data_IF_904467890684
#
_entry.id   IF_904467890684
#
_cell.length_a   1.000
_cell.length_b   1.000
_cell.length_c   1.000
_cell.angle_alpha   90.00
_cell.angle_beta   90.00
_cell.angle_gamma   90.00
#
_symmetry.space_group_name_H-M   'P 1'
#
loop_
_entity.id
_entity.type
_entity.pdbx_description
1 polymer ?
#
# COMPACT_ATOMS: atom_id res chain seq x y z
N UNK A 1 23.80 67.13 -28.11
CA UNK A 1 22.54 66.96 -27.54
C UNK A 1 22.03 66.37 -26.08
N UNK A 2 23.06 65.45 -25.43
CA UNK A 2 22.99 66.61 -24.17
C UNK A 2 21.85 66.33 -23.16
N UNK A 3 22.29 66.01 -21.96
CA UNK A 3 21.43 65.53 -20.31
C UNK A 3 20.91 63.98 -20.36
N UNK A 4 21.17 63.60 -19.27
CA UNK A 4 22.06 63.14 -18.22
C UNK A 4 21.73 64.33 -16.90
N UNK A 5 20.81 63.32 -16.13
CA UNK A 5 20.74 63.21 -14.76
C UNK A 5 19.43 62.33 -14.23
N UNK A 6 20.06 61.75 -13.13
CA UNK A 6 20.27 62.00 -12.00
C UNK A 6 20.10 60.75 -11.07
N UNK A 7 20.85 60.22 -10.52
CA UNK A 7 20.65 58.90 -9.56
C UNK A 7 20.49 59.77 -7.75
N UNK A 8 19.30 59.63 -7.31
CA UNK A 8 18.92 59.65 -6.16
C UNK A 8 18.83 58.16 -5.42
N UNK A 9 19.89 58.52 -4.54
CA UNK A 9 20.17 57.49 -3.37
C UNK A 9 19.40 57.42 -2.15
N UNK A 10 18.15 56.58 -2.22
CA UNK A 10 17.58 56.68 -0.94
C UNK A 10 18.21 55.52 0.47
N UNK A 11 18.15 55.70 1.33
CA UNK A 11 19.27 55.09 2.72
C UNK A 11 19.03 53.85 2.96
N UNK A 12 20.26 52.83 3.48
CA UNK A 12 20.26 51.80 3.50
C UNK A 12 19.26 51.87 5.30
N UNK A 13 17.95 51.21 5.52
CA UNK A 13 17.60 50.63 6.95
C UNK A 13 18.42 49.34 7.60
N UNK A 14 19.15 49.62 8.37
CA UNK A 14 19.23 48.42 9.00
C UNK A 14 18.43 48.10 9.38
N UNK A 15 18.24 46.51 9.22
CA UNK A 15 17.38 45.41 9.87
C UNK A 15 18.15 44.77 11.04
N UNK A 16 17.19 45.27 11.70
CA UNK A 16 17.81 43.86 13.57
C UNK A 16 17.39 42.86 13.15
N UNK A 17 17.92 41.88 13.63
CA UNK A 17 17.29 40.46 13.47
C UNK A 17 16.49 40.23 14.13
N UNK A 18 15.40 39.41 13.46
CA UNK A 18 14.13 39.59 14.17
C UNK A 18 14.00 37.92 14.98
N UNK A 19 13.94 38.91 16.16
CA UNK A 19 13.77 38.28 18.08
C UNK A 19 12.74 36.88 17.56
N UNK A 20 13.38 35.45 17.68
CA UNK A 20 12.55 34.23 17.28
C UNK A 20 11.83 34.01 18.52
N UNK A 21 10.39 33.85 18.49
CA UNK A 21 9.34 33.37 19.54
C UNK A 21 9.93 32.81 20.75
N UNK A 22 9.68 33.47 21.97
CA UNK A 22 10.11 32.22 22.92
C UNK A 22 9.67 31.25 23.09
N UNK A 23 8.40 30.84 22.39
CA UNK A 23 8.22 28.71 22.51
C UNK A 23 9.31 28.38 21.64
N UNK A 24 9.70 29.07 20.38
CA UNK A 24 10.79 28.41 18.83
C UNK A 24 12.31 28.25 20.11
N UNK A 25 12.19 29.78 20.77
CA UNK A 25 13.76 29.36 20.89
C UNK A 25 13.90 28.59 22.09
N UNK A 26 13.18 28.29 23.10
CA UNK A 26 12.71 26.48 24.51
C UNK A 26 12.77 25.72 23.64
N UNK A 27 12.46 25.35 22.45
CA UNK A 27 12.21 24.06 21.57
C UNK A 27 13.60 23.94 21.29
N UNK A 28 14.45 24.82 20.74
CA UNK A 28 15.81 24.38 20.14
C UNK A 28 16.57 24.71 20.99
N UNK A 29 16.10 24.64 22.48
CA UNK A 29 17.87 24.65 23.29
C UNK A 29 17.46 23.62 24.24
N UNK A 30 15.91 22.80 24.31
CA UNK A 30 15.78 21.66 24.97
C UNK A 30 16.49 20.40 23.55
N UNK A 31 16.37 20.95 22.20
CA UNK A 31 16.91 20.17 21.37
C UNK A 31 18.40 20.23 21.39
N UNK A 32 18.99 21.21 21.81
CA UNK A 32 20.28 21.19 22.18
C UNK A 32 21.00 20.44 23.06
N UNK A 33 20.39 20.36 23.75
CA UNK A 33 20.33 19.80 25.19
C UNK A 33 20.47 18.29 25.79
N UNK A 34 19.77 17.96 24.74
CA UNK A 34 18.66 16.31 23.91
C UNK A 34 20.53 15.77 23.24
N UNK A 35 21.25 16.45 22.48
CA UNK A 35 22.19 16.27 21.41
C UNK A 35 23.50 16.64 22.63
N UNK A 36 23.64 17.02 23.46
CA UNK A 36 24.70 17.46 24.20
C UNK A 36 25.07 16.29 25.09
N UNK A 37 23.99 15.38 25.66
CA UNK A 37 23.55 14.54 26.53
C UNK A 37 24.06 13.17 25.79
N UNK A 38 23.27 13.38 24.40
CA UNK A 38 23.74 11.93 23.61
C UNK A 38 25.08 12.18 23.22
N UNK A 39 25.85 13.19 22.90
CA UNK A 39 27.37 13.14 22.60
C UNK A 39 27.89 12.81 24.22
N UNK A 40 27.91 13.39 25.05
CA UNK A 40 28.55 12.92 26.65
C UNK A 40 28.01 11.13 26.60
N UNK A 41 26.94 10.57 26.61
CA UNK A 41 26.45 9.35 26.58
C UNK A 41 27.50 8.32 25.57
N UNK A 42 27.77 8.82 24.55
CA UNK A 42 28.80 8.47 23.48
C UNK A 42 30.03 8.54 23.87
N UNK A 43 30.80 9.55 24.13
CA UNK A 43 31.80 9.61 25.19
C UNK A 43 32.39 8.86 26.01
N UNK A 44 31.41 8.66 26.35
CA UNK A 44 31.35 7.93 28.32
C UNK A 44 31.63 5.89 28.05
N UNK A 45 30.54 6.34 27.11
CA UNK A 45 30.62 4.53 26.06
C UNK A 45 31.54 3.90 25.29
N UNK A 46 32.88 5.19 25.39
CA UNK A 46 34.24 4.16 25.05
C UNK A 46 34.58 3.52 25.40
N UNK A 47 34.71 1.90 24.23
CA UNK A 47 35.33 0.74 25.14
C UNK A 47 36.72 0.22 26.01
N UNK A 48 37.50 1.06 25.52
CA UNK A 48 39.00 1.55 26.19
C UNK A 48 38.92 2.75 26.52
N UNK A 49 39.46 2.84 27.68
CA UNK A 49 39.96 4.24 28.01
C UNK A 49 41.19 4.62 27.83
N UNK A 50 41.25 6.22 27.30
CA UNK A 50 42.19 6.86 27.13
C UNK A 50 43.12 7.12 27.91
N UNK A 51 44.83 6.48 28.03
CA UNK A 51 45.90 6.70 29.04
C UNK A 51 46.31 8.44 28.80
N UNK A 52 45.70 9.02 29.93
CA UNK A 52 46.12 10.22 30.41
C UNK A 52 46.99 10.14 31.92
N UNK A 53 48.37 9.35 31.19
CA UNK A 53 48.89 9.49 32.15
C UNK A 53 49.73 11.32 32.35
N UNK A 54 49.04 12.34 32.95
CA UNK A 54 50.24 13.13 33.59
C UNK A 54 49.24 14.10 34.25
N UNK A 55 49.09 13.84 36.02
CA UNK A 55 48.98 14.65 36.76
C UNK A 55 48.86 14.04 37.89
N UNK A 56 49.69 14.23 39.21
CA UNK A 56 49.90 14.65 40.60
C UNK A 56 49.40 13.21 41.30
N UNK A 57 49.96 12.14 41.73
CA UNK A 57 50.52 12.09 43.27
C UNK A 57 49.43 11.53 43.97
N UNK A 58 49.84 10.06 43.95
CA UNK A 58 48.85 8.80 44.75
C UNK A 58 49.61 7.94 44.82
N UNK A 59 50.26 7.36 45.97
CA UNK A 59 51.29 5.98 45.61
C UNK A 59 50.02 4.71 45.37
N UNK A 60 50.83 3.94 44.59
CA UNK A 60 50.59 2.53 44.29
C UNK A 60 51.84 1.83 43.42
N UNK A 61 52.02 0.34 44.14
CA UNK A 61 52.83 -0.36 44.01
C UNK A 61 53.56 -0.30 42.08
N UNK A 62 54.17 0.10 41.96
CA UNK A 62 55.04 0.20 40.47
C UNK A 62 55.69 -1.36 40.19
N UNK A 63 55.33 -2.10 39.60
CA UNK A 63 56.02 -3.05 39.16
C UNK A 63 57.05 -2.69 38.15
N UNK A 64 57.70 -2.77 37.80
CA UNK A 64 59.41 -2.61 37.21
C UNK A 64 59.12 -2.45 35.55
N UNK A 65 59.12 -1.79 35.26
CA UNK A 65 58.97 -1.05 33.84
C UNK A 65 59.95 -2.28 32.71
N UNK A 66 59.39 -3.04 31.83
CA UNK A 66 60.19 -3.74 30.94
C UNK A 66 60.98 -3.09 30.08
N UNK A 67 62.11 -3.97 29.75
CA UNK A 67 63.27 -3.24 28.95
C UNK A 67 62.86 -3.28 27.71
N UNK A 68 62.67 -1.92 26.94
CA UNK A 68 62.37 -1.90 25.47
C UNK A 68 63.87 -2.03 24.99
N UNK A 69 63.87 -2.68 23.81
CA UNK A 69 64.99 -3.49 22.44
C UNK A 69 64.29 -2.68 21.45
N UNK A 70 64.66 -1.34 20.93
CA UNK A 70 64.88 -0.69 19.50
C UNK A 70 65.59 -1.21 18.50
N UNK A 71 64.98 -2.06 17.69
CA UNK A 71 65.42 -2.72 16.23
C UNK A 71 65.43 -1.40 14.91
N UNK A 72 65.78 -1.01 15.46
CA UNK A 72 65.83 0.62 14.35
C UNK A 72 64.80 0.58 13.38
N UNK A 73 63.48 -0.14 13.16
CA UNK A 73 62.69 0.03 12.30
C UNK A 73 61.30 0.35 12.56
N UNK A 74 60.95 1.04 13.46
CA UNK A 74 60.13 1.72 14.04
C UNK A 74 58.79 1.22 14.59
N UNK A 75 59.10 0.00 14.90
CA UNK A 75 58.53 -1.37 15.83
C UNK A 75 59.17 -1.60 17.01
N UNK A 76 58.15 -1.23 18.12
CA UNK A 76 58.90 -2.21 19.40
C UNK A 76 57.91 -3.13 19.68
N UNK A 77 59.13 -3.95 20.29
CA UNK A 77 58.32 -5.23 20.63
C UNK A 77 58.60 -5.61 21.94
N UNK A 78 57.49 -5.84 23.04
CA UNK A 78 57.90 -6.19 24.50
C UNK A 78 58.15 -7.89 24.36
N UNK A 79 59.31 -8.08 24.74
CA UNK A 79 59.52 -9.44 25.39
C UNK A 79 59.00 -10.10 26.32
N UNK A 80 58.31 -10.80 25.89
CA UNK A 80 57.35 -11.69 26.68
C UNK A 80 57.81 -12.96 26.99
N UNK A 81 58.15 -12.83 28.46
CA UNK A 81 59.07 -14.04 29.05
C UNK A 81 57.71 -15.26 28.86
N UNK A 82 58.18 -16.47 27.63
CA UNK A 82 57.39 -17.89 27.93
C UNK A 82 57.26 -18.27 29.00
N UNK A 83 55.93 -18.06 29.67
CA UNK A 83 55.11 -18.42 30.67
C UNK A 83 54.68 -19.77 30.26
N UNK A 84 55.15 -20.94 30.43
CA UNK A 84 54.52 -21.95 30.56
C UNK A 84 53.86 -22.43 30.80
N UNK A 85 52.32 -21.85 30.61
CA UNK A 85 50.69 -22.34 31.06
C UNK A 85 50.97 -23.46 30.60
N UNK A 86 50.51 -24.63 31.74
CA UNK A 86 50.26 -25.67 31.60
C UNK A 86 48.75 -25.48 30.70
N UNK A 87 48.39 -25.85 29.74
CA UNK A 87 47.26 -26.16 28.89
C UNK A 87 46.44 -27.40 29.64
N UNK A 88 45.30 -26.98 30.50
CA UNK A 88 44.44 -27.93 30.68
C UNK A 88 44.26 -28.05 29.83
N UNK A 89 43.57 -29.89 29.85
CA UNK A 89 42.75 -30.39 28.83
C UNK A 89 41.35 -29.97 28.70
N UNK A 90 41.54 -28.71 27.88
CA UNK A 90 39.78 -28.18 27.44
C UNK A 90 38.91 -29.82 27.22
N UNK A 91 38.36 -30.00 27.71
CA UNK A 91 37.12 -30.39 26.76
C UNK A 91 36.08 -29.74 26.57
N UNK A 92 36.17 -29.55 25.12
CA UNK A 92 35.12 -29.23 24.42
C UNK A 92 34.10 -30.15 24.60
N UNK A 93 32.76 -29.67 25.36
CA UNK A 93 31.33 -29.78 25.55
C UNK A 93 31.02 -29.82 24.10
N UNK A 94 30.47 -30.91 23.19
CA UNK A 94 29.74 -31.03 21.75
C UNK A 94 28.93 -29.74 22.07
N UNK A 95 28.88 -28.53 21.25
CA UNK A 95 28.02 -27.48 21.14
C UNK A 95 26.54 -28.41 21.13
N UNK A 96 25.91 -27.24 21.79
CA UNK A 96 24.20 -27.99 22.04
C UNK A 96 23.94 -28.29 20.29
N UNK A 97 23.35 -29.23 20.40
CA UNK A 97 23.10 -30.35 18.62
C UNK A 97 21.32 -29.53 18.35
N UNK A 98 21.92 -28.06 17.76
CA UNK A 98 20.39 -27.97 17.54
C UNK A 98 19.64 -28.64 16.78
N UNK A 99 18.29 -29.17 17.25
CA UNK A 99 17.81 -30.65 16.50
C UNK A 99 17.13 -29.72 15.18
N UNK A 100 18.11 -30.05 14.26
CA UNK A 100 17.47 -29.70 12.87
C UNK A 100 16.11 -30.01 12.42
N UNK A 101 15.44 -29.65 12.97
CA UNK A 101 13.78 -30.56 11.95
C UNK A 101 13.89 -30.56 10.47
N UNK A 102 14.57 -32.17 10.88
CA UNK A 102 14.63 -32.94 9.40
C UNK A 102 12.74 -33.35 8.68
N UNK A 103 12.60 -32.21 8.18
CA UNK A 103 11.38 -32.24 7.07
C UNK A 103 11.23 -33.63 6.18
N UNK A 104 10.31 -34.82 6.54
CA UNK A 104 10.07 -35.66 5.40
C UNK A 104 9.25 -35.74 3.88
N UNK A 105 9.96 -35.52 2.95
CA UNK A 105 9.61 -35.12 1.93
C UNK A 105 8.38 -36.18 1.65
N UNK A 106 6.40 -35.77 0.93
CA UNK A 106 5.60 -36.52 1.22
C UNK A 106 5.55 -37.10 -0.38
N UNK A 107 6.74 -36.82 -1.27
CA UNK A 107 6.82 -37.24 -2.63
C UNK A 107 7.62 -38.63 -2.54
N UNK A 108 8.73 -37.91 -2.18
CA UNK A 108 10.06 -38.97 -1.85
C UNK A 108 10.31 -39.59 -1.02
N UNK A 109 9.93 -39.56 0.47
CA UNK A 109 9.97 -39.93 1.47
C UNK A 109 11.56 -39.38 2.10
N UNK A 110 12.47 -39.03 1.50
CA UNK A 110 13.55 -38.47 1.84
C UNK A 110 13.62 -37.33 2.68
N UNK A 111 14.35 -37.05 3.89
CA UNK A 111 14.65 -35.83 4.85
C UNK A 111 15.26 -35.24 3.86
N UNK A 112 14.73 -34.02 4.13
CA UNK A 112 15.38 -32.54 4.28
C UNK A 112 15.23 -31.07 5.25
N UNK A 113 15.75 -30.10 4.92
CA UNK A 113 15.84 -29.46 6.09
C UNK A 113 15.21 -28.21 5.18
N UNK A 114 15.35 -27.78 4.54
CA UNK A 114 15.11 -26.71 3.63
C UNK A 114 14.61 -27.12 2.30
N UNK A 115 13.40 -26.59 1.94
CA UNK A 115 12.71 -26.34 0.15
C UNK A 115 12.35 -24.96 -0.33
N UNK A 116 12.04 -24.99 -1.32
CA UNK A 116 11.29 -23.37 -1.84
C UNK A 116 9.94 -23.49 -1.41
N UNK A 117 9.28 -24.83 -1.34
CA UNK A 117 7.52 -24.89 -0.75
C UNK A 117 7.45 -25.14 0.73
N UNK A 118 8.51 -25.46 1.50
CA UNK A 118 8.39 -25.45 3.10
C UNK A 118 8.62 -24.17 3.35
N UNK A 119 9.68 -23.59 2.57
CA UNK A 119 9.86 -22.38 3.17
C UNK A 119 8.94 -20.73 2.78
N UNK A 120 8.01 -21.19 2.02
CA UNK A 120 7.31 -20.06 1.25
C UNK A 120 5.23 -20.81 1.65
N UNK A 121 5.23 -21.95 1.39
CA UNK A 121 3.93 -22.37 1.60
C UNK A 121 3.49 -23.52 2.62
N UNK A 122 4.58 -23.52 3.69
CA UNK A 122 4.57 -25.21 4.73
C UNK A 122 4.18 -26.17 4.29
N UNK A 123 4.55 -26.71 2.58
CA UNK A 123 4.25 -27.83 2.07
C UNK A 123 5.39 -28.42 1.73
N UNK A 124 5.36 -29.92 3.07
CA UNK A 124 6.34 -30.82 3.29
C UNK A 124 7.18 -31.25 0.90
N UNK A 125 8.02 -31.13 0.68
CA UNK A 125 7.89 -31.51 -0.30
C UNK A 125 9.37 -30.40 -0.76
N UNK A 126 10.61 -31.65 -1.22
CA UNK A 126 11.77 -31.36 -1.67
C UNK A 126 12.03 -30.62 -2.51
N UNK A 127 12.64 -29.90 -2.96
CA UNK A 127 13.12 -29.04 -4.52
C UNK A 127 13.55 -30.13 -5.59
N UNK A 128 13.85 -31.17 -5.32
CA UNK A 128 14.00 -32.22 -6.39
C UNK A 128 12.71 -32.70 -7.06
N UNK A 129 11.65 -32.79 -6.12
CA UNK A 129 10.30 -33.46 -6.22
C UNK A 129 9.38 -31.98 -6.33
N UNK A 130 9.78 -31.07 -6.62
CA UNK A 130 9.28 -29.53 -7.50
C UNK A 130 8.69 -29.64 -8.19
N UNK A 131 7.75 -29.83 -8.56
CA UNK A 131 6.70 -29.37 -9.73
C UNK A 131 6.50 -28.18 -10.34
N UNK A 132 6.71 -27.37 -10.90
CA UNK A 132 6.59 -26.07 -10.70
C UNK A 132 5.41 -25.62 -11.73
N UNK A 133 5.03 -27.00 -13.26
CA UNK A 133 4.53 -26.45 -13.98
C UNK A 133 3.09 -27.16 -13.70
N UNK A 134 2.76 -28.00 -13.33
CA UNK A 134 1.70 -29.18 -12.97
C UNK A 134 1.49 -28.93 -11.29
N UNK A 135 1.95 -29.43 -10.53
CA UNK A 135 1.62 -30.13 -9.23
C UNK A 135 1.73 -28.73 -8.49
N UNK A 136 2.68 -28.25 -8.20
CA UNK A 136 3.19 -27.01 -7.60
C UNK A 136 3.19 -25.50 -8.22
N UNK A 137 2.03 -25.74 -9.56
CA UNK A 137 1.77 -24.20 -9.95
C UNK A 137 1.32 -23.42 -9.02
N UNK A 138 2.15 -21.99 -9.65
CA UNK A 138 1.68 -20.72 -8.80
C UNK A 138 0.75 -20.17 -9.57
N UNK A 139 -0.69 -19.48 -8.89
CA UNK A 139 -1.46 -18.97 -9.39
C UNK A 139 -1.76 -17.39 -8.83
N UNK A 140 -2.58 -16.37 -9.06
CA UNK A 140 -2.52 -15.15 -8.53
C UNK A 140 -3.56 -14.98 -8.22
N UNK A 141 -3.89 -14.21 -7.11
CA UNK A 141 -4.82 -14.21 -6.07
C UNK A 141 -5.85 -13.87 -6.71
N UNK A 142 -6.12 -12.83 -7.35
CA UNK A 142 -7.32 -12.64 -8.79
C UNK A 142 -7.57 -13.82 -9.83
N UNK A 143 -6.52 -14.69 -9.65
CA UNK A 143 -7.28 -16.17 -10.45
C UNK A 143 -7.86 -17.38 -9.43
N UNK A 144 -7.12 -17.29 -7.99
CA UNK A 144 -7.71 -17.91 -6.98
C UNK A 144 -9.15 -17.64 -7.28
N UNK A 145 -9.65 -16.14 -6.73
CA UNK A 145 -10.72 -15.55 -6.09
C UNK A 145 -11.74 -16.18 -7.44
N UNK A 146 -10.96 -15.60 -8.62
CA UNK A 146 -12.45 -15.59 -10.19
C UNK A 146 -12.65 -17.31 -10.51
N UNK A 147 -11.75 -18.10 -10.34
CA UNK A 147 -11.41 -19.99 -10.66
C UNK A 147 -12.24 -20.70 -9.59
N UNK A 148 -11.89 -20.28 -8.41
CA UNK A 148 -12.44 -21.11 -7.37
C UNK A 148 -13.31 -20.20 -5.97
N UNK A 149 -13.97 -19.47 -6.92
CA UNK A 149 -14.47 -18.60 -6.33
C UNK A 149 -14.74 -18.08 -4.69
N UNK A 150 -13.78 -18.00 -4.30
CA UNK A 150 -13.04 -17.84 -2.78
C UNK A 150 -13.18 -16.34 -2.49
N UNK A 151 -13.73 -16.09 -1.09
CA UNK A 151 -13.27 -14.36 -0.67
C UNK A 151 -11.92 -14.66 -0.05
N UNK A 152 -11.84 -13.35 -0.18
CA UNK A 152 -10.25 -12.88 0.62
C UNK A 152 -10.52 -13.37 2.31
N UNK A 153 -11.88 -13.81 2.79
CA UNK A 153 -11.72 -14.61 4.12
C UNK A 153 -11.05 -15.72 4.38
N UNK A 154 -12.06 -16.43 2.96
CA UNK A 154 -11.19 -18.08 2.93
C UNK A 154 -9.65 -17.92 2.49
N UNK A 155 -9.30 -17.00 2.03
CA UNK A 155 -7.26 -17.30 2.11
C UNK A 155 -6.53 -17.23 3.57
N UNK A 156 -7.15 -15.62 3.77
CA UNK A 156 -6.96 -15.09 5.10
C UNK A 156 -6.90 -15.31 6.37
N UNK A 157 -8.01 -15.47 6.54
CA UNK A 157 -8.67 -15.96 8.01
C UNK A 157 -9.34 -17.14 8.21
N UNK A 158 -9.13 -18.21 7.48
CA UNK A 158 -9.54 -19.81 7.89
C UNK A 158 -8.10 -20.40 7.98
N UNK A 159 -8.15 -21.32 9.29
CA UNK A 159 -7.30 -21.78 9.63
C UNK A 159 -6.79 -22.86 8.73
N UNK A 160 -5.84 -23.39 8.62
CA UNK A 160 -4.70 -23.09 8.13
C UNK A 160 -4.42 -21.66 7.13
N UNK A 161 -3.98 -20.66 7.39
CA UNK A 161 -4.32 -19.05 6.64
C UNK A 161 -3.13 -19.55 5.62
N UNK A 162 -3.59 -19.14 4.34
CA UNK A 162 -2.56 -19.84 3.24
C UNK A 162 -1.48 -18.70 3.08
N UNK A 163 -0.50 -19.33 3.24
CA UNK A 163 0.45 -18.35 2.48
C UNK A 163 0.90 -17.63 1.48
N UNK A 164 1.15 -16.99 0.82
CA UNK A 164 1.97 -16.47 -0.04
C UNK A 164 3.40 -15.65 -0.66
N UNK A 165 3.27 -15.35 -2.02
CA UNK A 165 4.79 -14.78 -2.40
C UNK A 165 3.97 -13.75 -2.97
N UNK A 166 5.16 -12.66 -2.78
CA UNK A 166 4.59 -11.35 -3.03
C UNK A 166 5.86 -10.78 -4.47
N UNK A 167 5.08 -10.89 -5.55
CA UNK A 167 6.26 -10.45 -6.88
C UNK A 167 5.82 -9.03 -7.39
N UNK A 168 6.35 -8.30 -8.06
CA UNK A 168 5.92 -7.04 -8.99
C UNK A 168 5.22 -7.78 -10.08
N UNK A 169 4.53 -6.71 -10.36
CA UNK A 169 3.64 -6.90 -11.46
C UNK A 169 4.31 -6.78 -12.97
N UNK A 170 4.29 -8.07 -13.66
CA UNK A 170 4.69 -8.09 -15.23
C UNK A 170 4.83 -7.27 -15.93
N UNK A 171 3.52 -6.78 -16.18
CA UNK A 171 2.71 -5.64 -16.83
C UNK A 171 3.28 -4.28 -16.35
N UNK A 172 3.32 -4.16 -15.23
CA UNK A 172 3.21 -2.80 -14.84
C UNK A 172 4.06 -2.70 -13.46
N UNK A 173 5.30 -2.03 -13.44
CA UNK A 173 6.00 -2.27 -12.24
C UNK A 173 5.32 -1.29 -11.37
N UNK A 174 4.70 -0.39 -11.78
CA UNK A 174 4.04 0.70 -10.47
C UNK A 174 3.05 0.63 -10.08
N UNK A 175 1.94 -0.86 -10.38
CA UNK A 175 1.25 -1.42 -10.27
C UNK A 175 1.18 -2.32 -8.37
N UNK A 176 0.59 -2.30 -7.95
CA UNK A 176 0.79 -2.73 -6.66
C UNK A 176 1.49 -4.31 -6.91
N UNK A 177 1.77 -5.01 -5.98
CA UNK A 177 2.67 -6.10 -6.02
C UNK A 177 1.50 -7.22 -6.04
N UNK A 178 1.39 -7.64 -7.20
CA UNK A 178 0.66 -9.52 -7.19
C UNK A 178 1.33 -10.67 -5.96
N UNK A 179 0.64 -11.31 -5.52
CA UNK A 179 -0.06 -12.19 -4.07
C UNK A 179 0.00 -13.42 -5.33
N UNK A 180 0.58 -14.51 -4.82
CA UNK A 180 1.42 -15.67 -5.76
C UNK A 180 0.56 -16.39 -4.65
N UNK A 181 -0.32 -17.78 -4.98
CA UNK A 181 -0.58 -18.60 -4.22
C UNK A 181 -0.36 -20.21 -4.39
N UNK A 182 -0.39 -21.28 -3.98
CA UNK A 182 0.08 -22.50 -4.33
C UNK A 182 -1.39 -23.23 -5.06
N UNK A 183 -1.23 -23.32 -6.20
CA UNK A 183 -2.83 -24.14 -6.47
C UNK A 183 -3.25 -25.35 -5.86
N UNK A 184 -2.51 -26.08 -5.64
CA UNK A 184 -2.72 -27.08 -4.58
C UNK A 184 -3.36 -26.84 -3.39
N UNK A 185 -2.81 -25.95 -2.57
CA UNK A 185 -3.71 -25.40 -1.47
C UNK A 185 -4.78 -24.67 -1.92
N UNK A 186 -4.97 -23.58 -2.95
CA UNK A 186 -6.36 -23.30 -3.18
C UNK A 186 -7.40 -24.66 -3.79
N UNK A 187 -7.15 -25.35 -4.54
CA UNK A 187 -7.92 -26.27 -4.98
C UNK A 187 -8.38 -27.22 -3.17
N UNK A 188 -7.77 -27.20 -2.55
CA UNK A 188 -8.28 -28.16 -1.06
C UNK A 188 -9.36 -26.97 -0.30
N UNK A 189 -8.70 -25.91 0.03
CA UNK A 189 -9.33 -25.13 0.44
C UNK A 189 -10.77 -24.59 -0.40
N UNK A 190 -10.97 -24.66 -1.53
CA UNK A 190 -11.97 -24.70 -2.17
C UNK A 190 -13.23 -25.88 -1.61
N UNK A 191 -12.47 -27.27 -2.19
CA UNK A 191 -12.81 -28.08 -1.62
C UNK A 191 -13.75 -28.49 -0.38
N UNK A 192 -12.88 -27.54 0.82
CA UNK A 192 -13.28 -26.72 2.36
C UNK A 192 -14.14 -26.18 2.27
N UNK A 193 -14.93 -25.08 1.47
CA UNK A 193 -15.21 -24.21 1.08
C UNK A 193 -16.34 -24.61 0.75
N UNK A 194 -16.60 -25.27 -0.50
CA UNK A 194 -17.56 -26.21 -1.16
C UNK A 194 -18.42 -27.03 -1.46
N UNK A 195 -17.39 -28.00 0.17
CA UNK A 195 -17.86 -29.44 -0.12
C UNK A 195 -17.46 -30.18 -0.54
N UNK A 196 -17.69 -29.80 -2.25
CA UNK A 196 -18.01 -30.98 -3.18
C UNK A 196 -16.91 -30.05 -4.87
N UNK A 197 -16.49 -30.76 -5.77
CA UNK A 197 -15.94 -30.09 -7.04
C UNK A 197 -17.49 -29.75 -7.82
N UNK A 198 -18.34 -30.82 -7.83
CA UNK A 198 -19.65 -30.44 -8.54
C UNK A 198 -20.12 -29.16 -7.71
N UNK A 199 -20.21 -29.21 -6.39
CA UNK A 199 -21.00 -27.49 -5.89
C UNK A 199 -20.42 -26.28 -6.38
N UNK A 200 -19.21 -26.50 -6.73
CA UNK A 200 -18.09 -25.36 -7.55
C UNK A 200 -18.41 -24.94 -8.80
N UNK A 201 -18.79 -26.28 -9.41
CA UNK A 201 -19.04 -26.16 -10.77
C UNK A 201 -20.58 -25.35 -11.20
N UNK A 202 -21.35 -26.06 -10.56
CA UNK A 202 -22.72 -25.50 -10.60
C UNK A 202 -22.63 -23.65 -10.10
N UNK A 203 -22.11 -23.87 -9.03
CA UNK A 203 -21.97 -22.59 -8.47
C UNK A 203 -21.57 -21.36 -9.40
N UNK A 204 -20.52 -21.94 -10.42
CA UNK A 204 -20.05 -20.99 -11.56
C UNK A 204 -20.91 -20.82 -12.86
N UNK A 205 -21.60 -22.19 -12.91
CA UNK A 205 -22.52 -22.04 -14.17
C UNK A 205 -23.94 -21.19 -13.73
N UNK A 206 -23.82 -21.08 -12.45
CA UNK A 206 -25.55 -20.20 -12.03
C UNK A 206 -24.67 -18.74 -12.35
N UNK A 207 -23.40 -18.55 -11.78
CA UNK A 207 -22.43 -17.17 -12.07
C UNK A 207 -22.27 -16.72 -13.11
N UNK A 208 -22.46 -17.17 -14.57
CA UNK A 208 -22.71 -17.49 -15.74
C UNK A 208 -24.02 -16.86 -16.39
N UNK A 209 -24.41 -17.99 -15.83
CA UNK A 209 -25.91 -17.42 -16.56
C UNK A 209 -26.84 -16.20 -15.60
N UNK A 210 -26.59 -15.58 -14.60
CA UNK A 210 -26.49 -14.54 -14.16
C UNK A 210 -25.95 -12.88 -14.28
N UNK A 211 -24.80 -13.23 -15.25
CA UNK A 211 -23.92 -12.52 -15.73
C UNK A 211 -24.65 -12.06 -17.34
N UNK A 212 -25.06 -13.43 -17.92
CA UNK A 212 -25.45 -13.45 -19.06
C UNK A 212 -26.49 -12.70 -19.11
N UNK A 213 -27.67 -12.93 -18.22
CA UNK A 213 -29.34 -12.35 -17.88
C UNK A 213 -28.54 -10.64 -17.88
N UNK A 214 -28.18 -10.33 -16.77
CA UNK A 214 -27.39 -8.97 -16.76
C UNK A 214 -27.41 -8.57 -17.75
N UNK A 215 -26.01 -8.80 -18.66
CA UNK A 215 -25.87 -8.29 -19.84
C UNK A 215 -27.24 -8.38 -20.76
N UNK A 216 -27.87 -9.03 -20.86
CA UNK A 216 -29.11 -8.98 -21.91
C UNK A 216 -29.98 -7.93 -20.92
N UNK A 217 -30.35 -7.99 -20.13
CA UNK A 217 -30.88 -6.24 -19.10
C UNK A 217 -30.57 -4.92 -19.41
N UNK A 218 -29.21 -5.12 -19.68
CA UNK A 218 -28.45 -4.00 -19.54
C UNK A 218 -28.49 -3.30 -20.97
N UNK A 219 -28.58 -4.73 -22.15
CA UNK A 219 -28.72 -4.12 -23.27
C UNK A 219 -30.14 -3.99 -23.76
N UNK A 220 -31.62 -4.69 -23.06
CA UNK A 220 -32.69 -4.15 -23.13
C UNK A 220 -32.78 -2.90 -22.83
N UNK A 221 -32.49 -2.56 -21.62
CA UNK A 221 -32.37 -1.23 -21.22
C UNK A 221 -32.17 -0.12 -22.18
N UNK A 222 -31.10 -0.11 -22.81
CA UNK A 222 -30.37 0.77 -23.78
C UNK A 222 -31.04 1.30 -24.87
N UNK A 223 -31.60 -0.34 -25.09
CA UNK A 223 -32.42 -0.44 -26.65
C UNK A 223 -34.17 0.32 -26.33
N UNK A 224 -34.04 0.16 -24.87
CA UNK A 224 -35.40 0.85 -24.67
C UNK A 224 -35.84 2.36 -24.42
N UNK A 225 -34.19 3.02 -23.72
CA UNK A 225 -33.96 4.27 -24.03
C UNK A 225 -33.93 4.75 -24.96
N UNK A 226 -32.85 4.44 -26.07
CA UNK A 226 -32.55 4.83 -27.10
C UNK A 226 -34.23 4.73 -28.07
N UNK A 227 -35.38 3.96 -27.85
CA UNK A 227 -36.27 3.96 -28.64
C UNK A 227 -37.08 5.44 -27.83
N UNK A 228 -37.33 5.39 -26.84
CA UNK A 228 -37.45 6.75 -26.05
C UNK A 228 -36.80 8.05 -26.49
N UNK A 229 -35.68 7.78 -26.33
CA UNK A 229 -35.35 9.33 -27.06
C UNK A 229 -35.47 9.51 -28.13
N UNK A 230 -36.05 8.29 -29.65
CA UNK A 230 -36.08 8.74 -30.87
C UNK A 230 -37.85 9.02 -31.10
N UNK A 231 -38.64 8.01 -29.86
CA UNK A 231 -39.93 8.98 -29.72
C UNK A 231 -40.31 9.83 -29.13
N UNK A 232 -39.62 10.11 -28.29
CA UNK A 232 -39.62 11.72 -28.09
C UNK A 232 -39.22 12.89 -28.70
N UNK A 233 -38.52 12.51 -29.92
CA UNK A 233 -37.66 13.48 -30.86
C UNK A 233 -38.98 13.47 -31.98
N UNK A 234 -39.82 12.95 -32.35
CA UNK A 234 -40.69 12.63 -33.37
C UNK A 234 -42.04 12.99 -33.06
N UNK A 235 -42.55 13.02 -31.51
CA UNK A 235 -43.54 13.14 -30.83
C UNK A 235 -43.77 14.60 -29.99
N UNK A 236 -42.42 15.49 -30.93
CA UNK A 236 -43.11 17.05 -30.59
C UNK A 236 -43.92 17.31 -31.23
N UNK A 237 -45.26 16.70 -31.41
CA UNK A 237 -46.11 17.75 -31.95
C UNK A 237 -46.24 19.28 -31.10
N UNK A 238 -46.04 20.59 -31.69
CA UNK A 238 -45.81 21.52 -31.47
C UNK A 238 -47.27 21.38 -31.09
N UNK A 239 -48.03 22.35 -29.87
CA UNK A 239 -49.24 21.98 -29.51
C UNK A 239 -49.00 23.65 -30.02
N UNK A 240 -49.58 24.14 -31.14
CA UNK A 240 -49.19 25.76 -30.87
C UNK A 240 -50.34 26.37 -30.54
N UNK A 241 -50.39 26.90 -29.14
CA UNK A 241 -51.64 27.34 -27.96
C UNK A 241 -51.84 28.79 -29.16
N UNK A 242 -53.29 28.33 -29.90
CA UNK A 242 -53.71 29.65 -30.72
C UNK A 242 -54.17 30.64 -29.41
N UNK A 243 -53.88 31.70 -29.83
CA UNK A 243 -53.89 33.24 -29.11
C UNK A 243 -55.59 33.72 -29.73
N UNK A 244 -56.48 33.38 -28.78
CA UNK A 244 -57.34 34.04 -29.75
C UNK A 244 -57.58 35.58 -29.78
N UNK A 245 -57.56 35.85 -30.99
CA UNK A 245 -57.51 37.38 -31.24
C UNK A 245 -59.26 37.35 -31.26
N UNK A 246 -60.25 38.26 -30.33
CA UNK A 246 -61.07 38.69 -30.48
C UNK A 246 -61.89 39.76 -31.15
N UNK A 247 -62.73 39.47 -31.82
CA UNK A 247 -63.61 40.78 -32.74
C UNK A 247 -64.52 41.48 -31.84
N UNK A 248 -65.17 41.99 -32.51
CA UNK A 248 -66.05 43.09 -31.98
C UNK A 248 -67.19 42.28 -31.16
N UNK A 249 -67.86 42.87 -30.49
CA UNK A 249 -68.52 42.57 -29.37
C UNK A 249 -70.36 42.59 -29.83
N UNK A 250 -70.99 41.49 -29.74
CA UNK A 250 -72.20 41.34 -30.20
C UNK A 250 -73.04 41.33 -28.95
N UNK A 251 -73.73 42.41 -28.89
CA UNK A 251 -74.84 42.16 -27.87
C UNK A 251 -76.11 41.10 -27.83
N UNK A 252 -76.40 40.34 -27.40
CA UNK A 252 -77.20 39.08 -27.36
C UNK A 252 -78.63 39.66 -26.70
N UNK A 253 -78.79 39.63 -25.32
CA UNK A 253 -79.97 40.45 -24.64
C UNK A 253 -79.36 41.15 -23.11
N UNK A 254 -79.95 41.65 -22.57
CA UNK A 254 -79.66 42.54 -21.84
C UNK A 254 -78.77 42.18 -20.60
N UNK A 255 -77.53 42.79 -20.53
CA UNK A 255 -76.39 42.71 -20.03
C UNK A 255 -75.83 41.09 -20.65
N UNK A 256 -75.84 40.75 -21.19
CA UNK A 256 -74.90 39.72 -21.71
C UNK A 256 -73.63 39.56 -23.31
N UNK A 257 -72.88 39.80 -23.56
CA UNK A 257 -71.90 39.95 -24.90
C UNK A 257 -71.48 38.69 -24.82
N UNK A 258 -71.09 38.52 -26.85
CA UNK A 258 -70.56 37.37 -26.74
C UNK A 258 -69.30 38.48 -28.16
N UNK A 259 -68.40 37.27 -28.30
CA UNK A 259 -67.24 37.98 -28.92
C UNK A 259 -66.76 36.64 -30.08
N UNK A 260 -66.50 36.52 -30.88
CA UNK A 260 -65.94 35.65 -31.88
C UNK A 260 -64.34 35.78 -32.17
N UNK A 261 -63.68 34.58 -31.59
CA UNK A 261 -62.26 34.84 -32.54
C UNK A 261 -62.09 34.66 -33.65
N UNK A 262 -61.35 35.66 -34.51
CA UNK A 262 -61.39 36.50 -35.90
C UNK A 262 -60.22 34.77 -36.48
N UNK A 263 -60.02 34.36 -36.19
CA UNK A 263 -58.74 33.56 -36.50
C UNK A 263 -59.32 31.55 -36.18
N UNK A 264 -60.15 31.66 -35.17
CA UNK A 264 -60.40 30.16 -35.26
C UNK A 264 -61.99 29.83 -35.10
N UNK A 265 -62.83 30.91 -34.89
CA UNK A 265 -64.15 31.01 -34.82
C UNK A 265 -64.90 30.58 -32.91
N UNK A 266 -63.59 30.59 -31.91
CA UNK A 266 -64.10 30.26 -30.79
C UNK A 266 -64.77 31.88 -30.37
N UNK A 267 -66.15 31.20 -29.87
CA UNK A 267 -67.31 32.47 -29.40
C UNK A 267 -66.85 32.16 -27.53
N UNK A 268 -67.08 33.61 -27.40
CA UNK A 268 -66.67 33.60 -25.82
C UNK A 268 -68.25 34.43 -25.41
N UNK A 269 -69.30 34.04 -24.34
CA UNK A 269 -69.91 34.84 -24.11
C UNK A 269 -69.51 35.26 -22.36
N UNK A 270 -69.47 36.46 -22.19
CA UNK A 270 -69.17 37.06 -20.90
C UNK A 270 -70.38 38.33 -20.06
N UNK A 271 -70.70 38.38 -19.24
CA UNK A 271 -71.77 39.22 -18.09
C UNK A 271 -71.16 40.64 -18.21
N UNK A 272 -71.82 41.84 -18.45
CA UNK A 272 -70.99 43.21 -18.30
C UNK A 272 -71.85 43.45 -17.18
N UNK A 273 -71.25 44.02 -15.90
CA UNK A 273 -71.46 44.66 -14.93
C UNK A 273 -71.26 46.00 -14.98
#
# INVERSE_FOLDING_TARGET
MAAAEGASSEPATSEQPAELPASVRANIERKRQRALMLRQARLAARPYPATTAAATGGMANVKAAPKIIDTGGGFILEEEVEEEHAIGKVVHQPGPVMEFDYVICEECGKEFMDSYLMNHFDLATCDNCRDADDKHKLITKTEAKQEYLLKDCDLEKREPALKFIVKKNPHHSQWGDMKLYLKLQIVKRSLEVWGSQEALEEAKEIRQKNREKMKQKKFDKKVKELRRAVRSSVWKRETVVHQHAYGPEENIEDDMYRKTCTVCGHELTYEKM
#
